data_IF_461995285826
#
_entry.id   IF_461995285826
#
_cell.length_a   1.000
_cell.length_b   1.000
_cell.length_c   1.000
_cell.angle_alpha   90.00
_cell.angle_beta   90.00
_cell.angle_gamma   90.00
#
_symmetry.space_group_name_H-M   'P 1'
#
loop_
_entity.id
_entity.type
_entity.pdbx_description
1 polymer ?
#
# COMPACT_ATOMS: atom_id res chain seq x y z
N UNK A 1 8.16 -15.66 1.45
CA UNK A 1 7.44 -14.57 0.94
C UNK A 1 8.87 -13.11 0.83
N UNK A 2 8.77 -13.10 0.01
CA UNK A 2 9.86 -11.85 -0.23
C UNK A 2 9.69 -10.39 -0.11
N UNK A 3 10.35 -9.23 0.48
CA UNK A 3 9.75 -8.07 0.70
C UNK A 3 9.17 -7.27 -0.83
N UNK A 4 9.89 -7.89 -2.15
CA UNK A 4 9.07 -7.47 -2.94
C UNK A 4 7.52 -7.40 -3.40
N UNK A 5 7.31 -9.00 -2.99
CA UNK A 5 5.90 -9.83 -2.87
C UNK A 5 5.31 -8.88 -2.09
N UNK A 6 5.56 -8.99 -0.97
CA UNK A 6 4.19 -8.39 0.50
C UNK A 6 4.64 -6.83 -0.26
N UNK A 7 5.41 -6.01 -0.69
CA UNK A 7 4.92 -4.63 -0.76
C UNK A 7 3.78 -4.30 -1.91
N UNK A 8 3.93 -6.14 -3.22
CA UNK A 8 3.25 -5.75 -4.42
C UNK A 8 1.22 -6.46 -3.84
N UNK A 9 1.32 -7.45 -2.86
CA UNK A 9 0.68 -7.73 -2.26
C UNK A 9 -0.09 -6.87 -1.67
N UNK A 10 0.48 -5.61 -0.76
CA UNK A 10 -0.14 -4.57 0.14
C UNK A 10 -0.57 -3.72 -0.75
N UNK A 11 0.29 -3.57 -2.11
CA UNK A 11 -0.37 -2.47 -2.59
C UNK A 11 -1.92 -3.02 -3.24
N UNK A 12 -1.98 -4.28 -3.70
CA UNK A 12 -2.90 -4.68 -4.44
C UNK A 12 -4.51 -4.74 -3.48
N UNK A 13 -4.04 -4.84 -2.18
CA UNK A 13 -4.70 -5.32 -1.56
C UNK A 13 -6.02 -3.59 -1.25
N UNK A 14 -4.62 -2.57 -0.91
CA UNK A 14 -5.21 -1.03 -1.15
C UNK A 14 -5.79 -1.03 -2.20
N UNK A 15 -5.87 -1.39 -3.70
CA UNK A 15 -6.55 -1.43 -4.72
C UNK A 15 -8.34 -1.80 -4.36
N UNK A 16 -8.53 -3.02 -3.87
CA UNK A 16 -9.29 -3.65 -3.17
C UNK A 16 -10.34 -2.65 -2.08
N UNK A 17 -9.86 -1.99 -1.48
CA UNK A 17 -10.19 -0.94 -0.62
C UNK A 17 -10.77 0.30 -1.21
N UNK A 18 -11.68 0.96 -1.83
CA UNK A 18 -11.68 1.93 -2.10
C UNK A 18 -12.21 2.83 -1.31
N UNK A 19 -12.57 2.75 0.75
CA UNK A 19 -12.48 3.73 1.34
C UNK A 19 -11.22 3.20 2.64
N UNK A 20 -10.82 4.31 2.79
CA UNK A 20 -9.85 4.35 4.09
C UNK A 20 -9.89 3.07 5.06
N UNK A 21 -8.79 2.33 4.56
CA UNK A 21 -8.53 1.06 5.79
C UNK A 21 -7.29 1.20 7.02
N UNK A 22 -8.00 1.25 8.13
CA UNK A 22 -7.22 1.45 9.68
C UNK A 22 -5.82 0.25 9.14
N UNK A 23 -4.87 0.80 9.46
CA UNK A 23 -3.85 0.11 9.58
C UNK A 23 -3.94 -1.61 9.95
N UNK A 24 -4.42 -1.37 11.24
CA UNK A 24 -4.42 -3.42 11.69
C UNK A 24 -5.23 -4.04 11.14
N UNK A 25 -6.56 -3.42 10.19
CA UNK A 25 -7.05 -4.50 9.18
C UNK A 25 -6.10 -4.52 8.30
N UNK A 26 -5.24 -3.96 7.83
CA UNK A 26 -4.48 -4.03 6.72
C UNK A 26 -3.39 -5.25 6.93
N UNK A 27 -2.93 -4.85 8.13
CA UNK A 27 -2.00 -6.06 8.75
C UNK A 27 -2.18 -6.86 8.93
N UNK A 28 -3.77 -7.63 9.66
CA UNK A 28 -4.44 -8.29 9.53
C UNK A 28 -4.52 -9.03 8.64
N UNK A 29 -5.21 -8.32 7.16
CA UNK A 29 -4.84 -9.32 6.23
C UNK A 29 -3.36 -9.19 5.34
N UNK A 30 -2.92 -8.35 5.80
CA UNK A 30 -1.47 -9.11 5.39
C UNK A 30 -0.89 -9.52 5.98
N UNK A 31 -1.42 -10.21 7.08
CA UNK A 31 -0.22 -11.30 7.83
C UNK A 31 0.40 -10.97 8.05
N UNK A 32 0.62 -9.20 8.54
CA UNK A 32 2.29 -8.91 9.17
C UNK A 32 2.11 -8.24 10.31
N UNK A 33 3.10 -7.29 11.32
CA UNK A 33 2.66 -6.67 12.04
C UNK A 33 2.24 -5.10 11.38
N UNK A 34 1.44 -4.64 12.68
CA UNK A 34 1.36 -3.24 12.38
C UNK A 34 3.03 -2.67 12.36
N UNK A 35 3.61 -2.66 12.76
CA UNK A 35 5.21 -2.13 12.51
C UNK A 35 5.54 -2.34 11.20
N UNK A 36 5.71 -3.54 10.63
CA UNK A 36 5.70 -3.80 9.51
C UNK A 36 4.81 -3.27 8.58
N UNK A 37 3.20 -3.50 8.34
CA UNK A 37 2.67 -2.38 7.96
C UNK A 37 2.93 -0.97 7.53
N UNK A 38 3.29 -0.53 8.75
CA UNK A 38 3.36 0.73 8.16
C UNK A 38 4.80 0.94 7.55
N UNK A 39 6.30 0.20 8.01
CA UNK A 39 7.47 0.52 7.03
C UNK A 39 6.92 0.52 5.78
N UNK A 40 6.30 -0.69 4.94
CA UNK A 40 5.96 -0.90 4.02
C UNK A 40 4.89 0.38 3.34
N UNK A 41 3.94 0.61 4.31
CA UNK A 41 3.67 1.59 3.13
C UNK A 41 4.42 2.95 2.74
N UNK A 42 5.25 3.36 4.05
CA UNK A 42 6.07 4.16 3.72
C UNK A 42 7.43 3.73 2.29
N UNK A 43 7.66 2.49 2.25
CA UNK A 43 8.20 2.32 1.54
C UNK A 43 7.43 2.26 0.24
N UNK A 44 5.98 2.37 0.06
CA UNK A 44 5.60 2.22 -1.18
C UNK A 44 5.38 3.67 -1.73
N UNK A 45 5.27 4.31 -0.84
CA UNK A 45 5.05 6.25 -0.97
C UNK A 45 6.34 6.25 -0.84
N UNK A 46 7.37 5.56 -0.76
CA UNK A 46 8.70 6.22 -1.25
C UNK A 46 8.94 6.32 -2.84
N UNK A 47 8.54 4.81 -3.44
CA UNK A 47 8.19 4.69 -4.57
C UNK A 47 7.28 5.17 -5.77
N UNK A 48 6.65 6.51 -4.82
CA UNK A 48 5.48 7.07 -5.95
C UNK A 48 4.23 6.80 -5.78
N UNK A 49 3.59 5.95 -4.72
CA UNK A 49 2.44 5.21 -4.53
C UNK A 49 1.77 6.71 -3.73
N UNK A 50 0.70 6.92 -4.00
CA UNK A 50 0.02 8.01 -3.36
C UNK A 50 -0.99 7.49 -2.53
N UNK A 51 -0.34 6.87 -1.09
CA UNK A 51 -1.52 6.46 -0.31
C UNK A 51 -1.69 8.00 0.96
N UNK A 52 -3.17 7.83 1.35
CA UNK A 52 -3.28 8.75 1.87
C UNK A 52 -3.84 8.55 3.00
N UNK A 53 -3.75 9.22 4.48
CA UNK A 53 -4.09 8.68 5.27
C UNK A 53 -2.88 8.91 6.70
N UNK A 54 -3.68 8.34 7.74
CA UNK A 54 -3.25 7.90 9.00
C UNK A 54 -3.34 7.39 9.79
N UNK A 55 -2.15 6.67 11.33
CA UNK A 55 -2.87 5.42 11.67
C UNK A 55 -3.87 5.61 12.50
N UNK A 56 -4.62 6.38 12.80
CA UNK A 56 -5.95 6.95 13.86
C UNK A 56 -7.09 6.95 12.64
N UNK A 57 -7.13 7.03 11.50
CA UNK A 57 -8.16 7.19 10.35
C UNK A 57 -8.05 6.33 9.44
N UNK A 58 -6.84 5.83 8.67
CA UNK A 58 -7.02 5.01 7.81
C UNK A 58 -6.13 5.10 6.56
N UNK A 59 -6.00 4.42 5.78
CA UNK A 59 -4.93 4.40 4.48
C UNK A 59 -5.79 4.09 3.18
N UNK A 60 -5.66 4.61 2.41
CA UNK A 60 -6.47 4.83 1.04
C UNK A 60 -5.63 5.17 -0.30
N UNK A 61 -5.23 4.53 -0.84
CA UNK A 61 -4.62 4.46 -2.13
C UNK A 61 -5.22 5.69 -3.05
N UNK A 62 -5.14 6.55 -3.64
CA UNK A 62 -5.66 7.50 -4.90
C UNK A 62 -5.27 6.81 -5.86
N UNK A 63 -6.68 7.03 -6.54
CA UNK A 63 -6.86 7.04 -7.80
C UNK A 63 -6.13 7.50 -8.14
N UNK A 64 -5.04 7.34 -9.40
CA UNK A 64 -4.37 8.38 -10.24
C UNK A 64 -2.52 7.66 -9.96
N UNK A 65 -2.27 7.14 -9.25
CA UNK A 65 -1.39 6.33 -8.50
C UNK A 65 -1.39 5.15 -10.11
N UNK A 66 -0.60 5.51 -11.28
CA UNK A 66 0.15 4.16 -12.30
C UNK A 66 1.58 4.12 -12.27
N UNK A 67 1.43 3.37 -12.53
CA UNK A 67 3.33 3.46 -13.02
C UNK A 67 3.03 4.04 -13.98
N UNK A 68 4.54 4.72 -14.51
CA UNK A 68 4.55 5.50 -15.33
C UNK A 68 4.07 4.92 -16.85
N UNK A 69 3.59 5.43 -17.58
CA UNK A 69 3.62 5.05 -19.02
C UNK A 69 4.98 4.54 -19.45
N UNK A 70 5.84 5.57 -19.56
CA UNK A 70 7.42 4.67 -20.03
C UNK A 70 7.85 3.46 -19.07
N UNK A 71 7.04 2.97 -18.25
CA UNK A 71 7.60 1.60 -17.57
C UNK A 71 7.05 0.27 -18.48
N UNK A 72 6.32 0.89 -19.30
CA UNK A 72 5.27 -0.02 -20.34
C UNK A 72 5.64 -0.11 -21.74
N UNK A 73 6.58 1.20 -21.87
CA UNK A 73 7.46 1.34 -23.40
C UNK A 73 8.38 0.61 -23.29
N UNK A 74 8.54 -0.03 -24.03
CA UNK A 74 10.51 -0.40 -24.58
C UNK A 74 11.05 0.65 -24.58
#
# INVERSE_FOLDING_TARGET
MSRSERLLDLLNVLRRHRRPVSGQVLAEEMGVSLRTLYRDIASLQAQGATIEGEAGVGYVLKPGFMLPPLMFTP
#
